data_IF_894110829515
#
_entry.id   IF_894110829515
#
_cell.length_a   1.000
_cell.length_b   1.000
_cell.length_c   1.000
_cell.angle_alpha   90.00
_cell.angle_beta   90.00
_cell.angle_gamma   90.00
#
_symmetry.space_group_name_H-M   'P 1'
#
loop_
_entity.id
_entity.type
_entity.pdbx_description
1 polymer ?
#
# COMPACT_ATOMS: atom_id res chain seq x y z
N UNK A 1 39.72 45.98 1.15
CA UNK A 1 40.32 45.72 2.36
C UNK A 1 40.31 44.68 3.01
N UNK A 2 41.07 44.17 2.55
CA UNK A 2 41.90 42.53 3.63
C UNK A 2 41.10 41.50 4.18
N UNK A 3 40.61 40.17 3.88
CA UNK A 3 41.90 39.26 4.13
C UNK A 3 42.08 39.05 5.67
N UNK A 4 41.80 37.87 5.93
CA UNK A 4 42.90 36.72 6.69
C UNK A 4 42.32 35.31 6.52
N UNK A 5 42.83 34.61 6.35
CA UNK A 5 43.02 33.20 6.16
C UNK A 5 43.75 32.80 7.49
N UNK A 6 43.02 31.62 7.94
CA UNK A 6 44.08 30.98 9.15
C UNK A 6 44.46 29.62 8.30
N UNK A 7 45.32 29.22 8.20
CA UNK A 7 46.02 27.73 7.81
C UNK A 7 46.44 27.45 9.52
N UNK A 8 45.79 26.34 10.09
CA UNK A 8 46.22 25.73 10.65
C UNK A 8 47.27 24.24 10.17
N UNK A 9 48.29 23.91 10.15
CA UNK A 9 49.18 23.24 9.60
C UNK A 9 49.22 22.06 11.19
N UNK A 10 49.01 21.22 11.15
CA UNK A 10 49.25 20.07 12.22
C UNK A 10 50.20 18.62 11.84
N UNK A 11 51.18 18.56 12.18
CA UNK A 11 52.78 17.70 11.55
C UNK A 11 51.66 15.97 12.15
N UNK A 12 52.53 15.51 10.78
CA UNK A 12 52.76 13.39 11.12
C UNK A 12 53.75 13.23 12.26
N UNK A 13 52.97 12.03 12.84
CA UNK A 13 53.69 11.56 13.27
C UNK A 13 53.38 9.84 12.84
N UNK A 14 54.35 9.29 12.11
CA UNK A 14 54.27 7.64 11.99
C UNK A 14 54.33 7.15 12.84
N UNK A 15 53.37 5.77 12.89
CA UNK A 15 53.53 4.84 13.59
C UNK A 15 53.20 3.13 13.34
N UNK A 16 54.17 2.12 12.60
CA UNK A 16 53.63 1.13 12.12
C UNK A 16 53.01 0.32 12.71
N UNK A 17 52.56 -0.69 11.65
CA UNK A 17 51.05 -1.63 11.00
C UNK A 17 50.44 -2.25 11.67
N UNK A 18 48.93 -2.77 11.41
CA UNK A 18 48.15 -3.46 11.58
C UNK A 18 47.42 -3.72 10.65
N UNK A 19 47.54 -5.03 10.17
CA UNK A 19 46.64 -5.10 8.94
C UNK A 19 45.32 -5.54 9.35
N UNK A 20 44.04 -4.70 8.95
CA UNK A 20 42.70 -5.61 8.75
C UNK A 20 41.88 -4.98 8.10
N UNK A 21 41.19 -6.04 7.32
CA UNK A 21 40.70 -5.73 5.70
C UNK A 21 39.95 -4.28 5.50
N UNK A 22 39.01 -3.76 4.45
CA UNK A 22 38.67 -2.75 4.48
C UNK A 22 37.09 -3.44 4.62
N UNK A 23 36.34 -3.25 5.41
CA UNK A 23 34.63 -3.98 5.88
C UNK A 23 34.43 -2.47 5.14
N UNK A 24 34.04 -2.72 3.86
CA UNK A 24 32.62 -1.82 3.19
C UNK A 24 31.34 -2.14 3.91
N UNK A 25 31.38 -1.18 4.52
CA UNK A 25 29.48 -0.87 5.01
C UNK A 25 28.93 -0.19 3.98
N UNK A 26 28.08 -1.24 2.44
CA UNK A 26 27.18 -0.96 2.31
C UNK A 26 26.39 -1.09 3.52
N UNK A 27 25.38 0.46 3.75
CA UNK A 27 24.12 0.04 4.55
C UNK A 27 22.78 -0.23 3.23
N UNK A 28 23.04 -1.31 2.70
CA UNK A 28 21.33 -1.65 2.44
C UNK A 28 20.52 -1.83 3.43
N UNK A 29 19.66 -0.81 3.22
CA UNK A 29 18.91 -0.83 4.48
C UNK A 29 17.20 -1.06 3.39
N UNK A 30 17.28 -2.50 3.30
CA UNK A 30 16.28 -3.55 3.13
C UNK A 30 16.13 -4.21 4.41
N UNK A 31 15.54 -3.77 5.12
CA UNK A 31 14.55 -4.81 5.86
C UNK A 31 14.64 -6.08 5.45
N UNK A 32 15.68 -7.22 5.26
CA UNK A 32 15.09 -8.32 5.22
C UNK A 32 14.26 -9.19 6.12
N UNK A 33 12.83 -9.24 5.32
CA UNK A 33 12.02 -10.45 6.21
C UNK A 33 12.50 -11.18 6.20
N UNK A 34 12.80 -11.89 7.79
CA UNK A 34 12.92 -13.37 8.12
C UNK A 34 11.76 -14.15 7.45
N UNK A 35 12.13 -15.19 6.87
CA UNK A 35 11.71 -16.29 7.16
C UNK A 35 10.80 -17.02 8.18
N UNK A 36 9.56 -16.19 8.31
CA UNK A 36 8.72 -17.02 8.83
C UNK A 36 7.32 -16.16 8.29
N UNK A 37 6.66 -17.60 8.82
CA UNK A 37 5.15 -17.45 8.25
C UNK A 37 4.41 -16.21 9.11
N UNK A 38 5.04 -15.45 9.96
CA UNK A 38 4.62 -14.42 10.85
C UNK A 38 4.16 -13.30 10.64
N UNK A 39 2.90 -13.09 10.86
CA UNK A 39 2.16 -11.97 10.28
C UNK A 39 2.73 -10.82 10.78
N UNK A 40 3.47 -9.59 10.23
CA UNK A 40 3.95 -8.16 10.95
C UNK A 40 2.01 -7.47 10.72
N UNK A 41 1.80 -7.36 11.68
CA UNK A 41 0.57 -6.52 12.03
C UNK A 41 1.06 -4.78 11.84
N UNK A 42 0.62 -4.36 11.10
CA UNK A 42 0.33 -2.94 10.73
C UNK A 42 -0.25 -1.82 11.65
N UNK A 43 -1.68 -2.44 12.21
CA UNK A 43 -2.79 -1.90 12.89
C UNK A 43 -2.05 -2.45 14.02
N UNK A 44 -2.32 -1.44 15.54
CA UNK A 44 -1.95 -2.33 16.77
C UNK A 44 -3.27 -2.17 17.67
N UNK A 45 -4.66 -1.92 16.89
CA UNK A 45 -5.57 -1.68 17.45
C UNK A 45 -6.24 -0.62 18.45
N UNK A 46 -5.12 0.44 18.86
CA UNK A 46 -5.02 1.19 19.46
C UNK A 46 -4.79 2.84 19.00
N UNK A 47 -4.16 3.09 18.14
CA UNK A 47 -3.70 4.23 17.41
C UNK A 47 -2.82 4.04 16.17
N UNK A 48 -2.44 5.42 15.66
CA UNK A 48 -2.16 5.04 14.18
C UNK A 48 -0.79 5.51 13.90
N UNK A 49 0.24 4.62 15.29
CA UNK A 49 1.49 4.72 14.65
C UNK A 49 2.41 4.32 14.11
N UNK A 50 3.17 4.49 13.74
CA UNK A 50 3.42 4.03 11.84
C UNK A 50 2.58 4.84 10.52
N UNK A 51 1.53 5.44 11.05
CA UNK A 51 0.77 5.21 10.05
C UNK A 51 0.83 7.40 9.56
N UNK A 52 0.68 7.75 8.54
CA UNK A 52 0.09 8.97 7.98
C UNK A 52 -0.88 9.27 7.15
N UNK A 53 -1.05 9.86 7.68
CA UNK A 53 -2.26 10.48 6.47
C UNK A 53 -2.20 11.68 5.78
N UNK A 54 -2.50 11.62 4.16
CA UNK A 54 -2.22 12.54 3.68
C UNK A 54 -3.54 13.07 2.73
N UNK A 55 -3.64 14.26 2.19
CA UNK A 55 -5.02 14.64 1.68
C UNK A 55 -6.34 15.45 2.37
N UNK A 56 -7.77 15.85 2.17
CA UNK A 56 -8.61 15.63 2.66
C UNK A 56 -9.58 14.77 3.29
N UNK A 57 -10.30 14.95 4.46
CA UNK A 57 -11.01 13.66 5.28
C UNK A 57 -10.14 13.34 6.00
N UNK A 58 -10.53 12.36 6.78
CA UNK A 58 -9.50 11.60 8.27
C UNK A 58 -9.69 10.16 8.08
N UNK A 59 -8.62 9.80 8.60
CA UNK A 59 -9.05 7.83 9.60
C UNK A 59 -8.12 7.88 11.03
N UNK A 60 -9.09 7.63 11.82
CA UNK A 60 -8.92 7.52 13.12
C UNK A 60 -9.48 6.08 13.67
N UNK A 61 -8.92 6.04 14.78
CA UNK A 61 -9.18 4.87 15.52
C UNK A 61 -10.54 4.92 16.65
N UNK A 62 -11.83 4.56 16.43
CA UNK A 62 -12.81 4.35 16.92
C UNK A 62 -12.91 2.69 16.98
N UNK A 63 -12.91 2.27 18.98
CA UNK A 63 -13.56 0.82 19.49
C UNK A 63 -12.75 -0.25 18.47
N UNK A 64 -10.93 0.30 18.96
CA UNK A 64 -10.07 -0.09 17.76
C UNK A 64 -10.12 -0.86 16.76
N UNK A 65 -10.87 -0.10 16.23
CA UNK A 65 -10.97 -0.23 14.37
C UNK A 65 -10.14 1.09 13.69
N UNK A 66 -9.79 1.13 12.61
CA UNK A 66 -9.69 2.39 11.90
C UNK A 66 -10.66 2.98 11.50
N UNK A 67 -10.97 3.89 10.94
CA UNK A 67 -12.42 4.64 10.53
C UNK A 67 -12.34 5.27 9.54
N UNK A 68 -12.56 5.47 8.14
CA UNK A 68 -12.18 6.28 7.37
C UNK A 68 -13.54 7.07 7.93
N UNK A 69 -13.29 8.66 7.32
CA UNK A 69 -14.59 9.89 7.22
C UNK A 69 -13.76 11.19 6.45
N UNK A 70 -15.15 11.67 6.35
CA UNK A 70 -14.72 13.17 5.00
C UNK A 70 -14.00 12.40 3.82
N UNK A 71 -13.66 13.58 3.10
CA UNK A 71 -13.24 13.99 1.68
C UNK A 71 -12.45 12.49 1.30
N UNK A 72 -11.88 12.81 0.26
CA UNK A 72 -10.75 12.23 -0.52
C UNK A 72 -9.25 12.24 0.15
N UNK A 73 -8.68 11.11 0.65
CA UNK A 73 -7.06 11.11 1.36
C UNK A 73 -6.61 9.73 1.36
N UNK A 74 -5.45 9.70 2.16
CA UNK A 74 -4.86 7.96 1.62
C UNK A 74 -4.23 8.36 3.11
N UNK A 75 -4.62 7.42 4.07
CA UNK A 75 -3.62 6.88 5.11
C UNK A 75 -2.57 5.50 4.58
N UNK A 76 -1.29 5.99 4.80
CA UNK A 76 -0.16 5.32 4.22
C UNK A 76 0.80 4.60 5.53
N UNK A 77 1.18 3.89 5.28
CA UNK A 77 2.39 2.92 6.04
C UNK A 77 3.42 3.64 5.64
N UNK A 78 4.48 4.36 6.57
CA UNK A 78 5.91 4.82 6.77
C UNK A 78 6.95 3.86 6.88
N UNK A 79 6.71 2.84 7.82
CA UNK A 79 7.71 2.23 8.57
C UNK A 79 8.02 0.98 7.25
N UNK A 80 7.85 1.01 5.81
CA UNK A 80 8.30 0.16 5.06
C UNK A 80 7.94 0.23 3.05
N UNK A 81 8.70 -0.02 2.23
CA UNK A 81 7.72 -0.08 0.85
C UNK A 81 7.62 -1.89 1.24
N UNK A 82 6.57 -2.26 0.17
CA UNK A 82 6.40 -3.63 0.23
C UNK A 82 6.55 -4.44 -1.07
N UNK A 83 6.67 -5.60 -1.40
CA UNK A 83 7.01 -6.13 -2.20
C UNK A 83 7.36 -7.44 -2.16
N UNK A 84 7.07 -8.87 -2.98
CA UNK A 84 6.93 -10.03 -2.87
C UNK A 84 6.31 -10.69 -1.35
N UNK A 85 4.91 -10.28 -1.36
CA UNK A 85 4.40 -10.43 0.45
C UNK A 85 3.41 -11.15 -0.12
N UNK A 86 2.18 -11.24 0.97
CA UNK A 86 1.20 -11.30 0.78
C UNK A 86 0.35 -10.11 2.12
N UNK A 87 -0.53 -9.34 1.85
CA UNK A 87 -1.44 -7.77 2.35
C UNK A 87 -2.52 -8.71 2.92
N UNK A 88 -2.87 -8.63 4.19
CA UNK A 88 -4.12 -8.76 4.51
C UNK A 88 -4.88 -7.77 5.33
N UNK A 89 -6.22 -7.69 4.96
CA UNK A 89 -7.03 -6.66 5.28
C UNK A 89 -7.84 -6.92 5.33
N UNK A 90 -8.81 -6.73 6.67
CA UNK A 90 -9.80 -7.19 7.54
C UNK A 90 -10.59 -6.21 7.06
N UNK A 91 -11.69 -5.94 6.89
CA UNK A 91 -12.74 -4.76 6.61
C UNK A 91 -14.07 -4.85 6.74
N UNK A 92 -14.86 -3.51 7.07
CA UNK A 92 -16.55 -4.18 6.95
C UNK A 92 -16.70 -2.58 6.10
N UNK A 93 -17.57 -2.64 5.41
CA UNK A 93 -18.78 -1.23 4.91
C UNK A 93 -19.75 -0.99 5.89
N UNK A 94 -19.73 0.43 6.08
CA UNK A 94 -21.56 1.17 6.99
C UNK A 94 -22.11 0.06 6.21
N UNK A 95 -22.81 0.46 4.97
CA UNK A 95 -23.83 0.21 4.00
C UNK A 95 -23.26 -0.16 2.52
N UNK A 96 -23.93 -0.69 1.41
CA UNK A 96 -23.24 -1.16 0.40
C UNK A 96 -23.29 0.48 -0.56
N UNK A 97 -22.95 0.88 -0.19
CA UNK A 97 -22.41 2.42 -1.12
C UNK A 97 -21.63 3.30 -0.53
N UNK A 98 -20.90 2.24 0.25
CA UNK A 98 -19.72 2.28 0.99
C UNK A 98 -18.97 2.18 0.19
N UNK A 99 -17.53 3.18 -0.81
CA UNK A 99 -16.28 2.95 -1.04
C UNK A 99 -15.51 3.48 -0.24
N UNK A 100 -14.14 2.58 -1.02
CA UNK A 100 -12.71 3.04 -0.41
C UNK A 100 -11.83 2.22 -1.22
N UNK A 101 -10.57 2.12 -0.66
CA UNK A 101 -9.37 0.76 -1.42
C UNK A 101 -8.47 0.87 -0.80
N UNK A 102 -7.01 -0.42 -1.03
CA UNK A 102 -6.72 -0.55 -0.29
C UNK A 102 -5.08 -0.39 -1.42
N UNK A 103 -4.43 1.04 -1.41
CA UNK A 103 -3.71 1.38 -1.83
C UNK A 103 -2.16 0.52 -2.06
N UNK A 104 -1.73 -0.21 -3.12
CA UNK A 104 -0.18 -0.89 -3.44
C UNK A 104 0.43 -0.19 -4.31
N UNK A 105 2.18 -0.60 -4.15
CA UNK A 105 3.17 -0.14 -5.41
C UNK A 105 3.26 1.36 -5.45
N UNK A 106 2.82 2.08 -4.44
CA UNK A 106 2.81 3.62 -4.50
C UNK A 106 4.43 3.66 -4.76
N UNK A 107 4.69 4.15 -5.86
CA UNK A 107 6.55 4.19 -6.14
C UNK A 107 7.15 5.19 -4.89
N UNK A 108 6.90 6.28 -4.75
CA UNK A 108 7.12 7.22 -3.32
C UNK A 108 6.54 7.31 -2.34
N UNK A 109 6.93 8.11 -1.17
CA UNK A 109 6.41 8.27 -0.70
C UNK A 109 5.20 9.35 -0.69
N UNK A 110 3.70 9.03 0.07
CA UNK A 110 2.31 9.69 -0.51
C UNK A 110 3.04 11.10 -0.09
N UNK A 111 2.32 12.16 -0.93
CA UNK A 111 2.41 13.64 -0.70
C UNK A 111 0.87 14.49 -1.11
N UNK A 112 0.43 13.50 -1.85
CA UNK A 112 -1.29 14.10 -1.71
C UNK A 112 -2.31 12.51 -2.45
N UNK A 113 -3.39 13.34 -2.03
CA UNK A 113 -4.34 11.96 -1.90
C UNK A 113 -4.47 11.37 -3.35
N UNK A 114 -3.95 12.29 -4.82
CA UNK A 114 -4.19 11.42 -6.22
C UNK A 114 -2.90 10.95 -6.61
N UNK A 115 -1.80 10.85 -5.71
CA UNK A 115 -0.64 10.51 -6.68
C UNK A 115 -0.76 8.46 -6.18
N UNK A 116 -1.36 7.81 -5.05
CA UNK A 116 -1.74 6.69 -5.17
C UNK A 116 -2.70 6.28 -6.14
N UNK A 117 -3.45 7.19 -6.26
CA UNK A 117 -4.63 6.85 -7.67
C UNK A 117 -3.46 6.50 -8.95
N UNK A 118 -2.97 7.80 -9.31
CA UNK A 118 -2.44 7.77 -10.61
C UNK A 118 -0.44 6.67 -10.70
N UNK A 119 -0.55 6.87 -9.67
CA UNK A 119 0.92 6.23 -10.22
C UNK A 119 1.08 4.57 -9.10
N UNK A 120 -0.22 4.39 -8.41
CA UNK A 120 -0.24 3.06 -7.22
C UNK A 120 -1.07 1.91 -8.27
N UNK A 121 -1.15 1.11 -7.70
CA UNK A 121 -2.31 0.32 -8.00
C UNK A 121 -3.29 0.83 -7.06
N UNK A 122 -4.74 0.91 -6.65
CA UNK A 122 -5.65 0.62 -6.28
C UNK A 122 -6.69 -0.85 -6.17
N UNK A 123 -6.27 -1.96 -4.99
CA UNK A 123 -7.17 -2.35 -4.71
C UNK A 123 -8.78 -2.06 -4.33
N UNK A 124 -9.54 -2.28 -5.38
CA UNK A 124 -10.89 -1.13 -4.90
C UNK A 124 -11.83 -2.00 -3.19
N UNK A 125 -12.18 -1.54 -2.83
CA UNK A 125 -13.68 -1.89 -2.41
C UNK A 125 -14.72 -1.01 -2.30
N UNK A 126 -15.80 -1.45 -3.09
CA UNK A 126 -16.98 -0.91 -3.91
C UNK A 126 -17.82 -2.91 -4.20
N UNK A 127 -18.97 -2.97 -3.56
CA UNK A 127 -19.71 -3.78 -3.71
C UNK A 127 -20.89 -3.62 -4.58
N UNK A 128 -21.04 -2.22 -4.62
CA UNK A 128 -21.77 -2.44 -5.75
C UNK A 128 -21.50 -1.08 -7.03
N UNK A 129 -20.87 -1.12 -7.33
CA UNK A 129 -19.93 0.13 -8.47
C UNK A 129 -21.56 0.57 -9.42
N UNK A 130 -22.43 -0.49 -9.52
CA UNK A 130 -23.60 0.16 -10.56
C UNK A 130 -24.42 1.08 -9.72
N UNK A 131 -24.88 1.46 -8.63
CA UNK A 131 -25.27 2.25 -8.13
C UNK A 131 -24.29 3.80 -7.47
N UNK A 132 -23.41 3.62 -8.37
CA UNK A 132 -22.53 5.11 -8.40
C UNK A 132 -22.49 5.44 -10.06
N UNK A 133 -23.18 4.28 -10.85
CA UNK A 133 -22.84 4.27 -12.38
C UNK A 133 -21.79 4.13 -12.63
N UNK A 134 -21.01 3.01 -12.05
CA UNK A 134 -19.74 2.69 -12.70
C UNK A 134 -19.99 1.00 -12.79
N UNK A 135 -19.11 0.60 -13.73
CA UNK A 135 -18.94 -0.48 -14.57
C UNK A 135 -18.42 -1.68 -13.44
N UNK A 136 -17.78 -2.70 -14.14
CA UNK A 136 -17.22 -4.00 -13.30
C UNK A 136 -16.17 -3.84 -13.01
N UNK A 137 -15.44 -3.06 -14.02
CA UNK A 137 -13.82 -2.62 -13.16
C UNK A 137 -14.01 -1.40 -11.69
N UNK A 138 -14.82 -1.98 -11.48
CA UNK A 138 -14.73 -1.11 -10.33
C UNK A 138 -15.06 -1.69 -8.72
N UNK A 139 -15.22 -3.15 -8.96
CA UNK A 139 -15.89 -3.96 -7.83
C UNK A 139 -14.92 -4.34 -7.09
N UNK A 140 -15.32 -4.72 -5.94
CA UNK A 140 -14.69 -5.18 -4.92
C UNK A 140 -13.36 -6.31 -5.36
N UNK A 141 -11.95 -5.59 -4.74
CA UNK A 141 -11.08 -6.84 -5.10
C UNK A 141 -10.28 -6.87 -6.61
N UNK A 142 -11.08 -5.90 -7.46
CA UNK A 142 -10.30 -5.37 -8.85
C UNK A 142 -9.19 -4.82 -8.52
N UNK A 143 -8.13 -4.40 -9.51
CA UNK A 143 -7.31 -3.23 -9.47
C UNK A 143 -8.18 -2.25 -10.61
N UNK A 144 -8.71 -1.24 -9.72
CA UNK A 144 -9.26 0.01 -9.96
C UNK A 144 -9.16 0.24 -11.60
N UNK A 145 -10.04 0.22 -12.15
CA UNK A 145 -10.51 0.90 -13.62
C UNK A 145 -9.58 -0.27 -14.67
N UNK A 146 -8.80 -1.30 -14.20
CA UNK A 146 -7.32 -2.08 -15.10
C UNK A 146 -7.96 -3.64 -15.46
N UNK A 147 -8.92 -4.08 -13.77
CA UNK A 147 -9.04 -5.45 -14.12
C UNK A 147 -10.49 -5.90 -13.97
N UNK A 148 -11.61 -6.84 -14.82
CA UNK A 148 -12.63 -7.65 -14.22
C UNK A 148 -12.79 -8.20 -12.81
N UNK A 149 -13.50 -8.20 -12.33
CA UNK A 149 -13.73 -9.45 -11.13
C UNK A 149 -13.90 -10.86 -11.97
N UNK A 150 -13.00 -12.08 -11.25
CA UNK A 150 -13.23 -13.52 -11.76
C UNK A 150 -14.57 -14.29 -11.53
N UNK A 151 -14.61 -13.07 -9.37
CA UNK A 151 -16.07 -13.62 -8.71
C UNK A 151 -16.31 -12.27 -8.17
N UNK A 152 -17.32 -12.22 -7.31
CA UNK A 152 -18.27 -11.27 -6.80
C UNK A 152 -18.16 -11.44 -5.34
N UNK A 153 -17.21 -12.13 -4.29
CA UNK A 153 -17.70 -12.77 -3.22
C UNK A 153 -17.79 -12.14 -1.88
N UNK A 154 -17.94 -10.37 -2.47
CA UNK A 154 -18.02 -9.66 -1.33
C UNK A 154 -19.34 -9.72 -0.58
N UNK A 155 -19.20 -9.51 1.10
CA UNK A 155 -20.10 -9.34 1.72
C UNK A 155 -20.79 -8.05 1.54
N UNK A 156 -22.10 -7.84 1.70
CA UNK A 156 -22.78 -6.84 2.35
C UNK A 156 -21.92 -5.97 3.69
N UNK A 157 -22.42 -4.65 3.36
CA UNK A 157 -22.09 -3.98 4.91
C UNK A 157 -23.37 -4.60 5.90
N UNK A 158 -23.41 -4.25 6.96
CA UNK A 158 -21.75 -4.19 7.77
C UNK A 158 -20.95 -5.71 8.21
N UNK A 159 -21.14 -6.43 7.09
CA UNK A 159 -20.20 -7.67 7.72
C UNK A 159 -18.94 -7.58 7.22
N UNK A 160 -18.33 -8.50 7.95
CA UNK A 160 -16.89 -8.45 7.76
C UNK A 160 -16.56 -9.31 6.45
N UNK A 161 -15.44 -8.59 5.67
CA UNK A 161 -14.69 -8.97 4.53
C UNK A 161 -12.92 -9.09 4.91
N UNK A 162 -12.75 -10.12 4.45
CA UNK A 162 -11.34 -10.39 4.55
C UNK A 162 -10.58 -10.19 2.86
N UNK A 163 -9.77 -9.24 2.53
CA UNK A 163 -8.87 -9.41 1.44
C UNK A 163 -7.49 -9.50 1.43
N UNK A 164 -7.07 -10.73 0.62
CA UNK A 164 -5.69 -10.76 1.00
C UNK A 164 -5.28 -10.73 -0.34
N UNK A 165 -3.74 -9.72 -0.38
CA UNK A 165 -3.29 -9.60 -1.61
C UNK A 165 -1.96 -9.96 -1.53
N UNK A 166 -1.64 -10.27 -2.46
CA UNK A 166 -0.37 -11.33 -2.86
C UNK A 166 0.30 -10.24 -3.82
N UNK A 167 1.83 -10.04 -3.48
CA UNK A 167 2.90 -9.09 -4.45
C UNK A 167 3.71 -10.25 -5.07
N UNK A 168 3.65 -10.81 -5.94
CA UNK A 168 4.89 -11.63 -6.50
C UNK A 168 5.40 -10.93 -7.69
N UNK A 169 6.68 -10.80 -7.68
CA UNK A 169 7.56 -9.61 -8.61
C UNK A 169 6.52 -8.61 -9.41
N UNK A 170 6.31 -8.92 -10.64
CA UNK A 170 5.30 -8.03 -11.30
C UNK A 170 3.69 -8.71 -11.25
N UNK A 171 3.55 -9.71 -10.43
CA UNK A 171 2.05 -10.18 -10.48
C UNK A 171 1.84 -9.43 -9.04
N UNK A 172 0.16 -9.35 -9.18
CA UNK A 172 -0.68 -8.69 -7.97
C UNK A 172 -1.53 -9.92 -8.28
N UNK A 173 -2.25 -10.63 -6.92
CA UNK A 173 -3.69 -12.08 -7.04
C UNK A 173 -4.19 -11.37 -5.94
N UNK A 174 -5.64 -10.91 -6.08
CA UNK A 174 -6.48 -10.99 -5.09
C UNK A 174 -7.52 -12.29 -4.55
N UNK A 175 -7.67 -12.14 -3.39
CA UNK A 175 -8.17 -12.71 -2.87
C UNK A 175 -9.15 -11.81 -2.09
N UNK A 176 -10.55 -12.42 -2.24
CA UNK A 176 -11.56 -11.64 -1.27
C UNK A 176 -12.76 -13.06 -0.68
N UNK A 177 -12.54 -12.86 0.66
CA UNK A 177 -13.21 -14.07 1.35
C UNK A 177 -12.48 -15.35 1.10
N UNK A 178 -11.37 -15.64 0.67
CA UNK A 178 -11.02 -16.57 0.01
C UNK A 178 -11.30 -17.59 -1.21
N UNK A 179 -11.89 -16.38 -2.09
CA UNK A 179 -12.10 -16.71 -3.39
C UNK A 179 -11.14 -15.88 -4.24
N UNK A 180 -10.80 -16.51 -5.18
CA UNK A 180 -9.75 -15.17 -6.01
C UNK A 180 -10.84 -14.36 -6.86
N UNK A 181 -10.40 -13.40 -6.77
CA UNK A 181 -10.94 -12.47 -7.90
C UNK A 181 -10.53 -11.42 -9.18
N UNK A 182 -8.63 -11.47 -8.38
CA UNK A 182 -8.11 -10.74 -9.14
C UNK A 182 -6.70 -11.31 -9.57
N UNK A 183 -5.98 -11.75 -11.04
CA UNK A 183 -5.12 -11.88 -11.37
C UNK A 183 -4.57 -11.54 -12.05
N UNK A 184 -2.87 -10.56 -12.50
CA UNK A 184 -2.94 -9.63 -12.86
C UNK A 184 -1.52 -9.18 -12.76
N UNK A 185 -0.93 -9.75 -14.32
CA UNK A 185 0.80 -9.61 -14.52
C UNK A 185 0.89 -8.24 -15.14
N UNK A 186 2.15 -7.23 -14.84
CA UNK A 186 2.48 -5.96 -15.03
C UNK A 186 2.75 -6.50 -17.02
N UNK A 187 1.26 -6.10 -17.74
CA UNK A 187 2.04 -6.34 -19.64
C UNK A 187 0.68 -6.87 -19.80
N UNK A 188 -0.44 -7.72 -18.84
CA UNK A 188 -1.46 -7.89 -18.91
C UNK A 188 -2.70 -6.93 -20.23
N UNK A 189 -3.40 -7.14 -21.08
CA UNK A 189 -4.24 -6.40 -21.50
C UNK A 189 -5.18 -5.30 -20.61
N UNK A 190 -5.35 -3.94 -20.51
CA UNK A 190 -5.98 -3.47 -19.54
C UNK A 190 -7.09 -2.29 -20.98
N UNK A 191 -8.11 -2.11 -20.35
CA UNK A 191 -8.86 -1.22 -20.77
C UNK A 191 -8.26 0.54 -21.14
N UNK A 192 -8.43 0.80 -22.38
CA UNK A 192 -7.70 2.43 -22.43
C UNK A 192 -8.36 3.42 -20.96
N UNK A 193 -7.62 4.46 -20.96
CA UNK A 193 -8.23 4.92 -20.04
C UNK A 193 -9.55 6.14 -20.74
N UNK A 194 -10.27 6.05 -19.96
CA UNK A 194 -11.51 7.20 -20.19
C UNK A 194 -11.42 8.36 -19.70
N UNK A 195 -11.19 8.39 -18.35
CA UNK A 195 -10.89 9.44 -17.91
C UNK A 195 -9.66 9.78 -16.87
N UNK A 196 -9.60 11.34 -17.02
CA UNK A 196 -8.12 11.93 -16.04
C UNK A 196 -8.30 11.40 -14.50
N UNK A 197 -9.22 11.35 -13.97
CA UNK A 197 -9.07 10.88 -12.54
C UNK A 197 -8.63 9.40 -12.53
N UNK A 198 -8.99 8.31 -13.37
CA UNK A 198 -8.45 7.05 -13.43
C UNK A 198 -6.94 6.53 -13.28
N UNK A 199 -6.15 5.78 -12.81
CA UNK A 199 -4.64 5.91 -12.61
C UNK A 199 -4.32 5.61 -14.11
N UNK A 200 -3.00 6.07 -14.04
CA UNK A 200 -1.93 6.04 -15.09
C UNK A 200 -2.29 4.89 -15.96
N UNK A 201 -2.02 4.50 -17.37
CA UNK A 201 -1.68 2.67 -17.73
C UNK A 201 -0.29 2.89 -17.85
N UNK A 202 0.18 1.68 -17.70
CA UNK A 202 1.84 1.35 -17.29
C UNK A 202 2.22 0.65 -16.44
N UNK A 203 3.34 0.19 -16.16
CA UNK A 203 3.97 -0.69 -15.01
C UNK A 203 3.94 0.16 -13.79
N UNK A 204 4.31 -0.70 -13.37
CA UNK A 204 4.32 -0.41 -11.54
C UNK A 204 5.49 -1.07 -11.06
N UNK A 205 6.33 -0.53 -9.92
CA UNK A 205 7.20 -1.09 -9.78
C UNK A 205 6.90 -2.06 -8.73
N UNK A 206 8.10 -3.51 -8.43
CA UNK A 206 7.92 -4.56 -8.04
C UNK A 206 7.35 -4.42 -5.96
N UNK A 207 8.19 -3.02 -6.17
CA UNK A 207 7.84 -2.30 -4.26
C UNK A 207 7.75 -1.14 -4.25
N UNK A 208 6.70 -1.07 -3.11
CA UNK A 208 6.13 0.58 -2.91
C UNK A 208 5.91 0.62 -1.85
N UNK A 209 5.06 1.75 -1.26
CA UNK A 209 4.33 1.94 -0.21
C UNK A 209 2.76 1.74 -0.29
N UNK A 210 2.11 0.86 0.88
CA UNK A 210 0.51 0.81 0.68
C UNK A 210 -0.33 1.59 1.89
N UNK A 211 -1.27 1.66 1.74
CA UNK A 211 -2.22 2.49 2.23
C UNK A 211 -3.89 2.51 2.21
N UNK A 212 -4.84 2.96 2.91
CA UNK A 212 -5.89 2.95 2.77
C UNK A 212 -6.89 4.17 2.42
N UNK A 213 -7.69 3.89 1.32
CA UNK A 213 -8.07 5.11 0.53
C UNK A 213 -9.42 5.75 1.76
N UNK A 214 -9.78 7.35 1.58
CA UNK A 214 -10.70 7.98 2.31
C UNK A 214 -11.29 8.13 0.67
N UNK A 215 -12.82 7.64 0.82
CA UNK A 215 -13.50 8.12 -0.80
C UNK A 215 -13.98 9.24 -0.82
N UNK A 216 -14.99 9.57 0.57
CA UNK A 216 -15.72 10.41 -0.08
C UNK A 216 -16.52 11.11 1.77
N UNK A 217 -17.19 12.40 1.71
CA UNK A 217 -18.08 12.01 3.11
C UNK A 217 -18.81 11.26 3.19
N UNK A 218 -19.46 10.40 2.26
CA UNK A 218 -20.78 9.68 2.75
C UNK A 218 -20.05 8.26 2.80
N UNK A 219 -18.48 8.00 2.43
CA UNK A 219 -18.13 6.84 2.52
C UNK A 219 -17.48 6.29 3.82
N UNK A 220 -17.94 5.45 4.59
CA UNK A 220 -17.33 4.56 6.17
C UNK A 220 -17.09 3.32 5.54
N UNK A 221 -15.78 3.38 5.91
CA UNK A 221 -15.28 1.83 6.24
C UNK A 221 -14.29 1.62 7.49
N UNK A 222 -14.57 0.71 7.74
CA UNK A 222 -13.91 -0.01 8.74
C UNK A 222 -13.09 -0.98 8.99
N UNK A 223 -11.61 -0.14 9.53
CA UNK A 223 -10.68 -1.47 9.08
C UNK A 223 -10.12 -2.18 10.30
N UNK A 224 -10.44 -3.15 10.76
CA UNK A 224 -9.93 -4.52 11.84
C UNK A 224 -8.60 -5.00 12.40
N UNK A 225 -8.24 -5.24 10.83
CA UNK A 225 -6.83 -5.88 10.90
C UNK A 225 -6.37 -5.12 9.62
N UNK A 226 -4.75 -5.25 9.35
CA UNK A 226 -4.03 -4.52 8.47
C UNK A 226 -2.94 -5.11 8.50
N UNK A 227 -2.37 -6.24 8.19
CA UNK A 227 -1.02 -7.30 7.91
C UNK A 227 -0.11 -7.75 7.15
N UNK A 228 0.92 -7.91 7.64
CA UNK A 228 1.73 -8.12 5.77
C UNK A 228 2.42 -9.58 5.85
N UNK A 229 2.76 -10.27 5.60
CA UNK A 229 4.31 -11.57 6.19
C UNK A 229 4.75 -11.72 4.28
N UNK A 230 6.01 -12.31 4.64
CA UNK A 230 6.70 -12.24 3.13
C UNK A 230 6.52 -13.42 2.32
N UNK A 231 6.15 -13.31 1.36
CA UNK A 231 5.83 -14.43 0.16
C UNK A 231 6.47 -15.36 0.43
N UNK A 232 6.05 -17.15 0.76
CA UNK A 232 7.17 -18.10 0.85
C UNK A 232 7.60 -18.59 -0.19
N UNK A 233 8.64 -19.31 -0.49
CA UNK A 233 8.92 -20.17 -1.95
C UNK A 233 8.09 -20.90 -2.25
N UNK A 234 6.93 -21.63 -1.58
CA UNK A 234 6.10 -22.22 -2.11
C UNK A 234 4.73 -21.81 -2.71
N UNK A 235 4.66 -20.67 -2.90
CA UNK A 235 3.91 -19.77 -2.86
C UNK A 235 3.56 -18.98 -4.45
N UNK A 236 4.97 -19.55 -5.25
CA UNK A 236 5.35 -18.39 -5.97
C UNK A 236 5.19 -19.12 -6.86
#
# INVERSE_FOLDING_TARGET
>A
MNLMSLLIIFSFISGLTGNNGDKNLSVSSSAAFQQNDEWMQLFNGKDLTGWKHVGPGDQYVEDGLIKSHGGMGLLYWRGAEFGNCVIRVVYRMRDENSNSGVFIRIPIEPREEWMPVHYGYEVQIDNKPELSGEDEYHYTGTLYSLTKPLAKPGKPGPEWNTMEITLDGLRTIVYLNGVKVTDYTVGDPVPARKFDFEPQRGPRPEYGYMGLQNHSDKDVVFFKEVAVRPLNSNEK
#
